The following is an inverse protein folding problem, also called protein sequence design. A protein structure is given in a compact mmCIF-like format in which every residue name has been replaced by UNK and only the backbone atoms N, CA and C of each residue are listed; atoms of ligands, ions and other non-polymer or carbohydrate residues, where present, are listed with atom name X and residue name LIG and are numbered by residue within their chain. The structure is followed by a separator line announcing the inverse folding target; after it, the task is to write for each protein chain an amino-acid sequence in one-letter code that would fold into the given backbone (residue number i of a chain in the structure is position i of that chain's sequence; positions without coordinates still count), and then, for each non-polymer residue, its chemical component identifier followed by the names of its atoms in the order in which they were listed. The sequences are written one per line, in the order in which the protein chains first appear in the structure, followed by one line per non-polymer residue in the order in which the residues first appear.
data_IF_216646390405
#
_entry.id   IF_216646390405
#
_cell.length_a   1.000
_cell.length_b   1.000
_cell.length_c   1.000
_cell.angle_alpha   90.00
_cell.angle_beta   90.00
_cell.angle_gamma   90.00
#
_symmetry.space_group_name_H-M   'P 1'
#
loop_
_entity.id
_entity.type
_entity.pdbx_description
1 polymer ?
#
# COMPACT_ATOMS: atom_id res chain seq x y z
N UNK A 1 64.51 49.99 17.12
CA UNK A 1 64.11 48.67 17.89
C UNK A 1 62.90 48.42 16.84
N UNK A 2 63.39 47.11 16.78
CA UNK A 2 61.93 46.49 15.03
C UNK A 2 61.40 45.68 16.06
N UNK A 3 59.51 46.33 16.16
CA UNK A 3 58.55 45.71 16.98
C UNK A 3 58.18 44.66 15.95
N UNK A 4 58.35 43.24 16.62
CA UNK A 4 58.35 42.03 15.88
C UNK A 4 56.75 42.00 15.74
N UNK A 5 56.31 42.16 14.93
CA UNK A 5 54.87 41.82 14.16
C UNK A 5 54.82 40.25 14.36
N UNK A 6 54.75 39.65 15.84
CA UNK A 6 54.54 38.08 16.13
C UNK A 6 52.65 38.19 16.50
N UNK A 7 51.98 39.11 16.89
CA UNK A 7 50.85 39.31 17.22
C UNK A 7 50.00 39.07 16.35
N UNK A 8 49.93 38.76 14.92
CA UNK A 8 48.90 38.47 13.72
C UNK A 8 48.87 37.10 13.49
N UNK A 9 50.10 36.56 13.93
CA UNK A 9 50.55 35.15 13.43
C UNK A 9 49.59 33.94 14.61
N UNK A 10 49.88 34.84 16.05
CA UNK A 10 49.29 33.72 17.20
C UNK A 10 47.37 33.48 16.67
N UNK A 11 47.06 34.77 16.28
CA UNK A 11 45.70 34.87 16.13
C UNK A 11 44.94 33.77 15.25
N UNK A 12 45.83 33.77 14.27
CA UNK A 12 45.56 32.81 13.00
C UNK A 12 45.48 31.12 13.82
N UNK A 13 46.63 30.95 14.36
CA UNK A 13 46.47 29.51 14.98
C UNK A 13 45.36 29.43 15.69
N UNK A 14 44.72 30.17 16.68
CA UNK A 14 43.80 30.00 17.66
C UNK A 14 42.40 29.42 16.98
N UNK A 15 42.03 30.29 15.21
CA UNK A 15 40.72 29.80 15.29
C UNK A 15 40.33 28.55 14.47
N UNK A 16 39.67 28.34 15.45
CA UNK A 16 39.12 26.37 15.08
C UNK A 16 38.46 26.59 13.85
N UNK A 17 38.60 25.68 12.95
CA UNK A 17 37.64 25.10 11.90
C UNK A 17 37.17 23.93 12.24
N UNK A 18 35.83 24.20 11.52
CA UNK A 18 34.83 22.80 11.32
C UNK A 18 34.36 22.76 9.68
N UNK A 19 34.68 21.89 9.34
CA UNK A 19 34.45 20.79 7.91
C UNK A 19 32.85 19.66 8.41
N UNK A 20 32.44 20.58 7.64
CA UNK A 20 31.09 19.45 7.01
C UNK A 20 30.94 18.69 5.82
N UNK A 21 30.65 17.62 5.96
CA UNK A 21 30.48 16.73 4.89
C UNK A 21 28.98 15.88 5.28
N UNK A 22 28.14 16.69 4.64
CA UNK A 22 26.67 15.82 4.34
C UNK A 22 26.87 14.46 3.41
N UNK A 23 26.31 13.69 3.93
CA UNK A 23 25.72 12.16 3.17
C UNK A 23 24.42 11.86 3.12
N UNK A 24 23.94 12.33 2.12
CA UNK A 24 22.34 11.63 1.71
C UNK A 24 22.29 10.37 1.48
N UNK A 25 21.87 9.42 2.45
CA UNK A 25 21.75 7.89 2.27
C UNK A 25 20.46 7.29 2.39
N UNK A 26 19.55 7.28 1.15
CA UNK A 26 18.34 7.14 0.49
C UNK A 26 17.69 5.51 1.40
N UNK A 27 17.62 4.82 2.27
CA UNK A 27 16.69 3.61 2.12
C UNK A 27 15.44 4.05 1.98
N UNK A 28 14.96 3.61 0.76
CA UNK A 28 13.79 3.40 0.61
C UNK A 28 13.04 1.93 0.30
N UNK A 29 12.19 1.30 0.77
CA UNK A 29 10.79 2.29 0.59
C UNK A 29 9.92 1.76 2.08
N UNK A 30 9.16 3.15 2.58
CA UNK A 30 7.81 2.47 3.58
C UNK A 30 7.19 2.12 2.28
N UNK A 31 7.13 0.76 2.49
CA UNK A 31 6.44 -0.30 1.29
C UNK A 31 6.08 -1.18 1.70
N UNK A 32 4.96 -1.54 2.87
CA UNK A 32 4.59 -2.92 3.29
C UNK A 32 3.74 -2.36 4.29
N UNK A 33 2.81 -3.38 3.77
CA UNK A 33 1.54 -3.47 5.16
C UNK A 33 2.11 -3.64 6.51
N UNK A 34 3.42 -4.16 7.13
CA UNK A 34 4.11 -4.38 8.13
C UNK A 34 5.08 -3.37 8.21
N UNK A 35 5.02 -2.12 7.66
CA UNK A 35 5.75 -0.98 8.01
C UNK A 35 5.31 -0.05 8.71
N UNK A 36 5.35 0.43 10.12
CA UNK A 36 4.95 1.80 10.68
C UNK A 36 5.87 2.92 10.88
N UNK A 37 5.15 4.49 9.88
CA UNK A 37 6.39 5.22 10.37
C UNK A 37 5.69 5.58 11.42
N UNK A 38 6.96 5.91 13.16
CA UNK A 38 6.26 6.16 14.05
C UNK A 38 6.98 7.70 14.74
N UNK A 39 7.72 8.23 13.77
CA UNK A 39 8.35 9.43 13.85
C UNK A 39 9.71 9.84 13.61
N UNK A 40 9.95 10.85 14.03
CA UNK A 40 11.91 10.91 13.35
C UNK A 40 12.45 11.03 14.47
N UNK A 41 13.66 10.33 14.17
CA UNK A 41 14.73 10.42 15.42
C UNK A 41 16.12 10.75 14.54
N UNK A 42 17.08 11.32 16.01
CA UNK A 42 17.75 11.75 15.46
C UNK A 42 19.16 11.44 16.59
N UNK A 43 20.36 10.47 16.13
CA UNK A 43 20.95 9.93 16.93
C UNK A 43 22.77 10.49 16.47
N UNK A 44 23.80 10.77 17.44
CA UNK A 44 24.47 11.67 17.48
C UNK A 44 25.49 10.45 17.84
N UNK A 45 26.89 10.34 17.22
CA UNK A 45 28.28 9.52 18.07
C UNK A 45 28.85 10.35 17.50
N UNK A 46 29.78 10.55 18.62
CA UNK A 46 31.03 11.01 18.74
C UNK A 46 32.51 10.89 19.08
N UNK A 47 33.78 11.35 18.49
CA UNK A 47 34.67 11.02 18.90
C UNK A 47 35.60 11.70 19.00
N UNK A 48 36.97 11.38 19.59
CA UNK A 48 37.86 12.72 20.31
C UNK A 48 39.17 11.92 19.94
N UNK A 49 39.98 12.70 19.17
CA UNK A 49 41.25 12.43 19.28
C UNK A 49 42.32 13.57 19.26
N UNK A 50 43.19 13.21 20.49
CA UNK A 50 43.96 14.25 21.09
C UNK A 50 45.38 13.89 20.78
N UNK A 51 46.18 14.83 20.10
CA UNK A 51 47.48 14.90 20.69
C UNK A 51 48.71 14.50 21.87
N UNK A 52 49.47 13.96 21.50
CA UNK A 52 49.83 12.76 20.58
C UNK A 52 49.61 11.62 19.93
N UNK A 53 48.38 11.22 20.49
CA UNK A 53 48.21 10.01 20.82
C UNK A 53 46.30 9.67 19.12
N UNK A 54 46.39 10.53 18.63
CA UNK A 54 45.17 10.65 17.75
C UNK A 54 44.73 9.37 17.40
N UNK A 55 45.64 8.49 16.75
CA UNK A 55 44.42 7.03 16.64
C UNK A 55 45.21 6.12 17.55
N UNK A 56 45.73 6.49 18.65
CA UNK A 56 46.52 5.29 19.64
C UNK A 56 45.55 5.02 20.96
N UNK A 57 44.75 6.67 21.16
CA UNK A 57 44.31 6.58 22.17
C UNK A 57 42.44 7.36 21.80
N UNK A 58 42.18 7.03 20.78
CA UNK A 58 40.28 7.68 20.56
C UNK A 58 39.98 7.43 21.84
N UNK A 59 39.01 8.84 21.94
CA UNK A 59 37.91 8.77 23.10
C UNK A 59 36.60 8.81 22.65
N UNK A 60 35.74 7.81 22.60
CA UNK A 60 34.96 7.68 22.13
C UNK A 60 34.53 6.22 20.45
N UNK A 61 33.61 6.68 19.95
CA UNK A 61 33.19 6.12 18.44
C UNK A 61 32.67 7.59 17.65
N UNK A 62 33.05 7.35 16.06
CA UNK A 62 32.48 7.74 15.46
C UNK A 62 31.50 7.04 13.95
N UNK A 63 30.98 6.04 14.38
CA UNK A 63 30.36 5.19 13.64
C UNK A 63 29.28 5.33 13.35
N UNK A 64 28.76 5.51 11.97
CA UNK A 64 27.41 5.75 11.46
C UNK A 64 26.15 4.35 12.55
N UNK A 65 26.95 3.09 12.89
CA UNK A 65 26.39 2.29 13.55
C UNK A 65 25.68 3.04 14.81
N UNK A 66 26.43 3.36 15.46
CA UNK A 66 26.81 3.68 17.02
C UNK A 66 25.67 4.99 16.41
N UNK A 67 25.97 5.96 15.49
CA UNK A 67 24.77 7.08 15.46
C UNK A 67 23.42 6.16 15.32
N UNK A 68 22.90 5.53 14.71
CA UNK A 68 21.61 4.41 14.70
C UNK A 68 21.37 3.85 15.34
N UNK A 69 22.55 3.25 16.62
CA UNK A 69 21.97 2.98 17.65
C UNK A 69 20.99 3.78 18.56
N UNK A 70 22.13 5.45 18.88
CA UNK A 70 21.50 6.56 19.55
C UNK A 70 20.41 6.55 19.31
N UNK A 71 20.26 6.81 18.19
CA UNK A 71 18.46 7.14 17.22
C UNK A 71 17.75 6.39 17.70
N UNK A 72 17.95 5.09 17.98
CA UNK A 72 16.95 4.26 18.27
C UNK A 72 16.87 4.01 19.53
N UNK A 73 17.71 4.15 20.38
CA UNK A 73 17.97 4.29 22.50
C UNK A 73 16.66 5.06 21.99
N UNK A 74 15.69 4.54 23.28
CA UNK A 74 14.83 4.92 23.89
C UNK A 74 13.49 5.21 22.97
N UNK A 75 14.00 4.36 21.86
CA UNK A 75 12.78 5.34 20.75
C UNK A 75 11.47 3.54 20.41
N UNK A 76 10.83 3.75 19.80
CA UNK A 76 9.45 2.79 20.01
C UNK A 76 9.65 2.03 18.56
N UNK A 77 10.45 2.74 17.55
CA UNK A 77 11.18 2.13 16.30
C UNK A 77 12.10 1.02 16.38
N UNK A 78 11.94 -0.17 15.94
CA UNK A 78 12.39 -1.35 15.10
C UNK A 78 13.80 -0.75 14.38
N UNK A 79 13.66 0.14 13.37
CA UNK A 79 14.57 0.80 12.38
C UNK A 79 14.21 2.18 11.86
N UNK A 80 15.61 2.55 11.05
CA UNK A 80 15.36 3.75 10.55
C UNK A 80 15.12 3.88 9.25
N UNK A 81 14.16 4.49 8.12
CA UNK A 81 13.96 4.48 7.00
C UNK A 81 14.49 6.10 6.40
N UNK A 82 14.61 6.22 5.20
CA UNK A 82 14.74 7.79 4.79
C UNK A 82 16.22 8.56 5.51
N UNK A 83 17.35 7.75 5.98
CA UNK A 83 18.46 7.75 6.85
C UNK A 83 19.50 9.24 6.10
N UNK A 84 19.48 10.02 6.39
CA UNK A 84 20.11 11.46 6.22
C UNK A 84 21.27 11.30 7.18
N UNK A 85 22.53 11.19 6.95
CA UNK A 85 24.18 11.28 7.69
C UNK A 85 24.83 12.49 7.74
N UNK A 86 24.98 13.31 8.75
CA UNK A 86 25.98 14.08 8.70
C UNK A 86 26.87 13.82 9.30
N UNK A 87 28.87 14.28 8.97
CA UNK A 87 29.56 14.20 9.13
C UNK A 87 30.03 15.66 9.55
N UNK A 88 30.42 15.97 10.88
CA UNK A 88 31.09 17.17 11.50
C UNK A 88 32.31 16.67 11.92
N UNK A 89 33.62 17.47 11.45
CA UNK A 89 34.75 17.33 11.84
C UNK A 89 35.46 18.84 12.27
N UNK A 90 35.40 19.15 13.91
CA UNK A 90 35.95 20.38 14.41
C UNK A 90 37.67 19.91 14.99
N UNK A 91 38.38 20.61 13.84
CA UNK A 91 39.97 20.54 14.22
C UNK A 91 40.17 21.94 15.50
N UNK A 92 41.08 22.02 16.26
CA UNK A 92 41.57 22.99 17.37
C UNK A 92 42.88 22.53 17.24
N UNK A 93 43.56 24.01 17.31
CA UNK A 93 43.72 25.13 17.10
C UNK A 93 43.59 25.43 15.25
N UNK A 94 44.09 24.69 14.69
CA UNK A 94 43.70 24.37 13.13
C UNK A 94 43.54 23.13 12.52
N UNK A 95 43.44 23.46 11.34
CA UNK A 95 43.18 21.94 10.59
C UNK A 95 44.56 21.67 10.08
N UNK A 96 45.35 21.96 10.04
CA UNK A 96 46.66 21.49 9.40
C UNK A 96 47.88 20.88 10.70
N UNK A 97 47.29 21.77 12.16
CA UNK A 97 47.80 21.14 13.42
C UNK A 97 46.84 21.00 14.43
N UNK A 98 46.16 20.32 14.49
CA UNK A 98 45.33 20.07 15.27
C UNK A 98 45.34 19.32 16.98
N UNK A 99 45.61 20.09 17.68
CA UNK A 99 46.05 19.79 19.36
C UNK A 99 44.54 18.68 19.69
N UNK A 100 43.29 19.31 19.23
CA UNK A 100 42.18 18.34 19.53
C UNK A 100 41.05 18.43 18.06
N UNK A 101 40.88 17.01 17.89
CA UNK A 101 40.26 16.43 16.93
C UNK A 101 39.02 16.38 17.50
N UNK A 102 37.36 16.42 16.68
CA UNK A 102 36.52 15.96 17.34
C UNK A 102 35.66 16.08 15.98
N UNK A 103 35.43 14.68 16.14
CA UNK A 103 34.52 13.95 14.77
C UNK A 103 33.00 13.29 15.32
N UNK A 104 32.06 14.44 14.75
CA UNK A 104 30.80 13.45 15.27
C UNK A 104 30.03 13.50 14.13
N UNK A 105 29.66 12.31 14.45
CA UNK A 105 28.81 11.37 13.32
C UNK A 105 26.87 11.40 13.22
N UNK A 106 26.00 12.49 12.96
CA UNK A 106 24.54 12.97 13.07
C UNK A 106 23.75 12.04 12.34
N UNK A 107 22.69 11.36 12.26
CA UNK A 107 22.09 10.76 11.61
C UNK A 107 20.37 11.21 11.98
N UNK A 108 19.98 11.24 10.94
CA UNK A 108 18.41 11.44 11.41
C UNK A 108 17.47 10.82 10.26
N UNK A 109 16.51 10.17 10.73
CA UNK A 109 15.61 8.97 10.09
C UNK A 109 14.27 9.39 10.26
N UNK A 110 13.30 8.48 9.90
CA UNK A 110 11.90 8.56 10.20
C UNK A 110 12.31 6.61 10.95
N UNK A 111 12.03 6.58 11.85
CA UNK A 111 11.26 5.67 12.86
C UNK A 111 10.48 4.91 12.05
N UNK A 112 10.56 3.55 12.11
CA UNK A 112 9.87 3.08 11.54
C UNK A 112 9.32 1.09 12.03
N UNK A 113 8.52 1.07 12.45
CA UNK A 113 8.36 -0.15 13.50
C UNK A 113 7.74 -1.15 12.64
N UNK A 114 8.31 -2.71 12.45
CA UNK A 114 8.07 -3.94 11.92
C UNK A 114 6.48 -4.69 12.56
N UNK A 115 5.66 -4.46 11.66
CA UNK A 115 4.70 -5.49 12.33
C UNK A 115 5.02 -7.46 13.01
N UNK A 116 5.96 -7.42 14.22
CA UNK A 116 6.02 -8.61 14.41
C UNK A 116 4.81 -9.69 15.25
N UNK A 117 5.01 -10.80 15.47
CA UNK A 117 4.29 -12.16 15.94
C UNK A 117 3.98 -11.60 17.30
N UNK A 118 4.73 -10.52 17.96
CA UNK A 118 4.40 -10.34 19.20
C UNK A 118 3.58 -8.55 19.45
N UNK A 119 3.82 -7.91 18.23
CA UNK A 119 3.00 -7.59 17.87
C UNK A 119 1.58 -7.69 17.12
N UNK A 120 0.87 -8.57 17.49
CA UNK A 120 0.22 -8.86 16.48
C UNK A 120 -0.46 -7.38 15.63
N UNK A 121 -1.26 -7.31 14.93
CA UNK A 121 -1.47 -5.86 13.96
C UNK A 121 -2.36 -6.21 15.01
N UNK A 122 -2.63 -5.10 15.30
CA UNK A 122 -4.18 -4.29 15.56
C UNK A 122 -5.52 -5.16 15.62
N UNK A 123 -6.37 -6.31 15.99
CA UNK A 123 -7.14 -7.19 15.18
C UNK A 123 -7.75 -6.41 14.47
N UNK A 124 -8.03 -5.27 13.97
CA UNK A 124 -8.09 -4.15 12.92
C UNK A 124 -6.89 -5.04 11.23
N UNK A 125 -6.93 -6.19 11.53
CA UNK A 125 -6.71 -6.62 9.68
C UNK A 125 -7.57 -6.05 8.97
N UNK A 126 -9.10 -5.65 9.06
CA UNK A 126 -9.54 -5.46 8.20
C UNK A 126 -9.76 -3.85 7.65
N UNK A 127 -9.13 -2.93 9.01
CA UNK A 127 -8.63 -1.49 8.59
C UNK A 127 -7.55 -1.22 7.61
N UNK A 128 -6.77 -2.04 7.28
CA UNK A 128 -6.27 -2.04 5.48
C UNK A 128 -6.05 -3.18 4.63
N UNK A 129 -7.36 -3.70 4.80
CA UNK A 129 -8.05 -4.61 3.93
C UNK A 129 -8.52 -3.82 2.38
N UNK A 130 -8.08 -4.19 1.12
CA UNK A 130 -8.83 -3.61 0.26
C UNK A 130 -10.06 -4.80 0.41
N UNK A 131 -10.04 -6.00 1.04
CA UNK A 131 -11.44 -6.76 0.77
C UNK A 131 -12.99 -5.82 1.06
N UNK A 132 -13.78 -5.18 0.60
CA UNK A 132 -15.05 -4.66 1.10
C UNK A 132 -15.59 -5.24 2.10
N UNK A 133 -15.58 -6.72 2.32
CA UNK A 133 -15.93 -8.07 3.05
C UNK A 133 -15.46 -7.89 4.30
N UNK A 134 -14.10 -7.79 4.29
CA UNK A 134 -13.78 -7.52 5.55
C UNK A 134 -13.55 -6.40 6.29
N UNK A 135 -13.70 -5.27 5.40
CA UNK A 135 -13.83 -3.61 5.71
C UNK A 135 -15.24 -4.05 6.93
N UNK A 136 -16.78 -4.54 5.90
CA UNK A 136 -17.62 -4.17 6.44
C UNK A 136 -17.74 -5.24 7.80
N UNK A 137 -17.60 -6.45 7.72
CA UNK A 137 -17.22 -7.27 9.17
C UNK A 137 -16.50 -7.09 10.22
N UNK A 138 -14.81 -5.71 9.79
CA UNK A 138 -14.62 -4.57 11.03
C UNK A 138 -15.28 -3.75 10.98
N UNK A 139 -16.20 -2.97 10.25
CA UNK A 139 -17.18 -2.10 10.71
C UNK A 139 -18.68 -2.54 11.56
N UNK A 140 -18.88 -3.65 11.15
CA UNK A 140 -20.12 -4.21 12.34
C UNK A 140 -19.10 -4.41 13.76
N UNK A 141 -18.43 -4.57 14.04
CA UNK A 141 -17.86 -5.26 15.47
C UNK A 141 -17.93 -3.83 15.92
N UNK A 142 -17.76 -2.62 15.50
CA UNK A 142 -17.53 -1.15 15.98
C UNK A 142 -18.86 -0.68 16.34
N UNK A 143 -18.69 0.05 17.38
CA UNK A 143 -19.97 0.70 18.23
C UNK A 143 -20.56 1.70 16.37
N UNK A 144 -21.66 2.43 16.75
CA UNK A 144 -22.21 3.39 15.53
C UNK A 144 -21.40 4.94 15.55
N UNK A 145 -20.57 5.30 16.55
CA UNK A 145 -19.79 6.22 16.45
C UNK A 145 -18.52 6.20 15.93
N UNK A 146 -18.28 5.30 16.28
CA UNK A 146 -16.42 5.31 15.60
C UNK A 146 -16.69 4.27 14.24
N UNK A 147 -17.81 3.71 13.52
CA UNK A 147 -18.26 3.14 12.44
C UNK A 147 -18.44 4.76 11.45
N UNK A 148 -19.05 5.73 11.89
CA UNK A 148 -19.03 6.62 11.53
C UNK A 148 -17.68 7.29 10.89
N UNK A 149 -17.15 7.68 12.08
CA UNK A 149 -15.90 8.47 12.25
C UNK A 149 -14.95 7.29 11.21
N UNK A 150 -14.95 5.70 11.08
CA UNK A 150 -14.00 5.20 10.40
C UNK A 150 -14.24 5.18 8.99
N UNK A 151 -15.87 5.42 8.71
CA UNK A 151 -16.14 5.52 6.99
C UNK A 151 -15.62 6.42 6.84
N UNK A 152 -15.81 7.58 7.48
CA UNK A 152 -15.03 9.21 7.37
C UNK A 152 -13.37 9.10 6.67
N UNK A 153 -13.00 8.40 7.51
CA UNK A 153 -11.24 7.88 6.91
C UNK A 153 -10.46 7.20 6.31
N UNK A 154 -11.31 6.24 5.70
CA UNK A 154 -11.74 5.61 3.77
C UNK A 154 -11.45 6.17 2.97
N UNK A 155 -10.69 6.14 2.47
CA UNK A 155 -10.05 6.13 0.87
C UNK A 155 -11.05 6.20 0.56
N UNK A 156 -11.09 7.20 -0.78
CA UNK A 156 -12.65 7.09 -1.78
C UNK A 156 -12.56 5.97 -2.45
N UNK A 157 -11.53 5.24 -3.02
CA UNK A 157 -11.45 3.88 -4.01
C UNK A 157 -12.02 2.82 -2.70
N UNK A 158 -11.84 2.77 -1.13
CA UNK A 158 -12.58 2.24 -0.83
C UNK A 158 -14.06 2.28 0.05
N UNK A 159 -13.82 3.42 0.07
CA UNK A 159 -15.68 4.07 0.06
C UNK A 159 -16.31 3.34 -0.99
N UNK A 160 -16.01 3.13 -2.30
CA UNK A 160 -16.56 2.95 -3.41
C UNK A 160 -16.96 1.60 -3.49
N UNK A 161 -15.50 0.50 -3.32
CA UNK A 161 -16.33 -1.06 -3.01
C UNK A 161 -16.92 -0.94 -1.98
N UNK A 162 -16.67 -0.08 -0.65
CA UNK A 162 -17.96 -0.51 0.45
C UNK A 162 -18.86 -0.50 0.32
N UNK A 163 -19.31 0.42 -0.60
CA UNK A 163 -20.82 0.82 -0.99
C UNK A 163 -21.24 -0.04 -2.34
N UNK A 164 -20.48 -0.46 -3.01
CA UNK A 164 -20.67 -1.42 -3.53
C UNK A 164 -21.22 -3.08 -3.35
N UNK A 165 -20.18 -3.60 -2.15
CA UNK A 165 -20.68 -4.24 -1.44
C UNK A 165 -21.58 -4.33 -0.61
N UNK A 166 -22.23 -3.45 -0.03
CA UNK A 166 -23.51 -2.94 0.47
C UNK A 166 -24.94 -3.05 -0.27
N UNK A 167 -24.39 -2.37 -1.30
CA UNK A 167 -25.36 -2.86 -2.30
C UNK A 167 -26.11 -4.47 -2.95
N UNK A 168 -25.02 -5.08 -3.07
CA UNK A 168 -24.60 -6.86 -3.26
C UNK A 168 -25.33 -7.12 -1.85
N UNK A 169 -25.14 -6.68 -0.44
CA UNK A 169 -25.86 -7.73 0.49
C UNK A 169 -27.24 -7.23 1.05
N UNK A 170 -27.75 -6.24 0.38
CA UNK A 170 -28.89 -5.51 0.77
C UNK A 170 -30.12 -6.32 0.37
N UNK A 171 -30.40 -7.27 0.17
CA UNK A 171 -30.93 -8.46 0.22
C UNK A 171 -31.14 -9.54 1.19
N UNK A 172 -29.99 -9.78 1.67
CA UNK A 172 -29.43 -10.86 2.55
C UNK A 172 -29.57 -9.77 4.42
N UNK A 173 -29.79 -8.71 4.76
CA UNK A 173 -30.34 -7.88 5.45
C UNK A 173 -31.14 -7.95 6.52
N UNK A 174 -31.18 -8.30 7.64
CA UNK A 174 -32.92 -8.06 8.37
C UNK A 174 -32.97 -7.21 8.54
N UNK A 175 -34.24 -6.55 8.46
CA UNK A 175 -34.73 -5.74 9.64
C UNK A 175 -34.33 -5.61 10.71
N UNK A 176 -34.35 -4.39 11.35
CA UNK A 176 -33.55 -4.51 12.39
C UNK A 176 -31.79 -4.88 13.32
N UNK A 177 -31.37 -5.37 12.10
CA UNK A 177 -29.81 -6.19 12.59
C UNK A 177 -29.18 -4.84 12.41
N UNK A 178 -27.83 -4.90 12.98
CA UNK A 178 -26.60 -4.17 12.79
C UNK A 178 -26.23 -3.99 11.40
N UNK A 179 -26.27 -5.12 10.54
CA UNK A 179 -26.15 -4.69 9.18
C UNK A 179 -27.14 -3.67 8.79
N UNK A 180 -28.55 -3.92 8.96
CA UNK A 180 -29.02 -2.69 8.36
C UNK A 180 -28.58 -1.25 8.89
N UNK A 181 -28.07 -0.83 10.22
CA UNK A 181 -27.49 0.35 10.65
C UNK A 181 -26.84 0.49 9.78
N UNK A 182 -25.42 -0.32 9.70
CA UNK A 182 -24.01 -0.09 8.76
C UNK A 182 -24.98 0.13 7.43
N UNK A 183 -25.75 -0.84 6.91
CA UNK A 183 -26.38 -0.35 4.92
C UNK A 183 -26.65 1.34 5.56
N UNK A 184 -27.64 1.58 5.75
CA UNK A 184 -28.64 2.47 6.04
C UNK A 184 -26.81 3.96 6.16
N UNK A 185 -25.95 3.91 7.05
CA UNK A 185 -24.57 4.72 7.39
C UNK A 185 -24.03 5.41 5.82
N UNK A 186 -24.07 3.92 4.90
CA UNK A 186 -23.16 3.92 4.05
C UNK A 186 -24.16 4.40 2.78
N UNK A 187 -24.98 3.92 2.63
CA UNK A 187 -26.18 3.96 1.85
C UNK A 187 -27.06 5.10 1.80
N UNK A 188 -27.35 5.26 2.86
CA UNK A 188 -28.37 6.88 3.32
C UNK A 188 -29.43 6.52 3.07
N UNK A 189 -30.05 4.75 2.20
CA UNK A 189 -31.64 4.29 2.07
C UNK A 189 -31.84 3.07 3.02
N UNK A 190 -33.31 2.72 3.16
CA UNK A 190 -33.53 1.48 3.47
C UNK A 190 -32.76 0.34 2.27
N UNK A 191 -32.51 -1.06 3.17
CA UNK A 191 -32.50 -2.23 2.47
C UNK A 191 -33.84 -2.62 1.58
N UNK A 192 -33.99 -2.79 0.36
CA UNK A 192 -35.32 -3.38 0.31
C UNK A 192 -35.57 -4.72 0.61
N UNK A 193 -36.67 -4.69 1.52
CA UNK A 193 -37.11 -5.98 1.92
C UNK A 193 -37.32 -7.23 0.89
N UNK A 194 -36.93 -8.69 1.16
CA UNK A 194 -36.61 -9.82 0.17
C UNK A 194 -38.13 -10.37 0.02
N UNK A 195 -38.42 -9.18 -1.26
CA UNK A 195 -39.33 -10.11 -1.74
C UNK A 195 -39.17 -11.42 -1.93
N UNK A 196 -39.61 -12.32 -1.87
CA UNK A 196 -39.14 -13.70 -2.19
C UNK A 196 -38.06 -14.00 -2.96
N UNK A 197 -36.90 -14.12 -2.78
CA UNK A 197 -35.73 -14.12 -3.62
C UNK A 197 -36.01 -14.73 -4.83
N UNK A 198 -35.12 -14.09 -6.22
CA UNK A 198 -35.18 -14.50 -7.23
C UNK A 198 -34.46 -15.56 -6.98
N UNK A 199 -34.67 -16.78 -6.62
CA UNK A 199 -34.17 -18.29 -6.49
C UNK A 199 -33.03 -18.22 -6.77
N UNK A 200 -32.12 -18.57 -5.72
CA UNK A 200 -30.41 -18.99 -6.17
C UNK A 200 -29.85 -19.24 -7.48
N UNK A 201 -28.42 -19.17 -8.06
CA UNK A 201 -28.64 -19.75 -9.75
C UNK A 201 -28.32 -21.16 -9.40
N UNK A 202 -27.83 -21.71 -7.99
CA UNK A 202 -27.74 -22.82 -7.76
C UNK A 202 -28.83 -23.86 -8.30
N UNK A 203 -29.99 -23.64 -8.66
CA UNK A 203 -31.28 -24.54 -9.28
C UNK A 203 -31.41 -23.87 -10.83
N UNK A 204 -30.93 -23.21 -11.35
CA UNK A 204 -30.57 -22.96 -12.89
C UNK A 204 -30.42 -24.12 -13.65
N UNK A 205 -30.78 -24.90 -14.21
CA UNK A 205 -30.26 -25.91 -14.94
C UNK A 205 -28.91 -25.86 -15.42
N UNK A 206 -28.06 -26.19 -15.50
CA UNK A 206 -27.00 -25.94 -15.95
C UNK A 206 -26.92 -26.16 -17.77
N UNK A 207 -28.07 -27.23 -18.59
CA UNK A 207 -28.29 -27.55 -19.47
C UNK A 207 -29.09 -26.24 -20.39
N UNK A 208 -29.52 -24.69 -19.58
CA UNK A 208 -30.30 -23.66 -20.34
C UNK A 208 -29.11 -22.26 -20.37
N UNK A 209 -28.11 -22.49 -19.86
CA UNK A 209 -27.71 -21.06 -19.76
C UNK A 209 -26.93 -20.96 -20.86
N UNK A 210 -27.62 -20.28 -22.17
CA UNK A 210 -26.79 -20.20 -23.55
C UNK A 210 -27.09 -18.43 -24.00
N UNK A 211 -27.49 -17.41 -22.46
CA UNK A 211 -27.29 -16.11 -22.72
C UNK A 211 -26.25 -15.20 -22.21
N UNK A 212 -25.22 -14.27 -22.77
CA UNK A 212 -24.76 -13.49 -22.36
C UNK A 212 -24.94 -13.03 -20.80
N UNK A 213 -25.79 -12.60 -20.22
CA UNK A 213 -25.88 -12.33 -18.54
C UNK A 213 -25.38 -13.47 -17.81
N UNK A 214 -26.33 -14.84 -18.25
CA UNK A 214 -26.14 -16.14 -17.71
C UNK A 214 -24.77 -16.65 -17.50
N UNK A 215 -24.39 -16.35 -18.49
CA UNK A 215 -22.83 -16.95 -18.87
C UNK A 215 -21.83 -16.34 -17.68
N UNK A 216 -21.97 -14.71 -17.24
CA UNK A 216 -21.00 -13.67 -17.00
C UNK A 216 -21.44 -14.15 -15.15
N UNK A 217 -22.49 -14.94 -14.81
CA UNK A 217 -22.99 -15.57 -13.44
C UNK A 217 -22.04 -16.80 -13.25
N UNK A 218 -21.64 -17.39 -14.17
CA UNK A 218 -20.92 -18.56 -13.70
C UNK A 218 -19.53 -18.74 -13.20
N UNK A 219 -18.64 -19.82 -13.21
CA UNK A 219 -17.93 -19.96 -12.67
C UNK A 219 -16.76 -19.59 -14.09
N UNK A 220 -15.36 -19.71 -13.96
CA UNK A 220 -14.63 -19.35 -14.30
C UNK A 220 -14.17 -20.98 -15.43
N UNK A 221 -14.37 -21.69 -15.04
CA UNK A 221 -14.15 -23.38 -15.28
C UNK A 221 -15.54 -23.77 -16.35
N UNK A 222 -16.51 -23.34 -15.27
CA UNK A 222 -17.94 -23.09 -15.96
C UNK A 222 -18.21 -22.69 -17.47
N UNK A 223 -17.78 -21.40 -17.63
CA UNK A 223 -17.62 -20.61 -18.91
C UNK A 223 -17.06 -21.29 -20.28
N UNK A 224 -15.90 -21.49 -19.13
CA UNK A 224 -14.92 -22.06 -20.64
C UNK A 224 -15.29 -23.71 -20.99
N UNK A 225 -15.92 -24.59 -20.27
CA UNK A 225 -16.74 -25.55 -20.61
C UNK A 225 -17.65 -25.45 -21.75
N UNK A 226 -18.78 -24.74 -21.68
CA UNK A 226 -20.02 -24.03 -22.58
C UNK A 226 -19.56 -23.66 -23.48
N UNK A 227 -18.70 -22.61 -23.62
CA UNK A 227 -18.26 -22.09 -25.04
C UNK A 227 -17.58 -22.90 -25.61
N UNK A 228 -16.61 -23.89 -25.14
CA UNK A 228 -15.88 -24.98 -25.54
C UNK A 228 -17.24 -26.20 -26.54
N UNK A 229 -18.31 -26.01 -25.89
CA UNK A 229 -19.27 -27.47 -25.98
C UNK A 229 -20.82 -26.49 -26.91
N UNK A 230 -20.52 -24.89 -27.25
CA UNK A 230 -21.14 -23.89 -27.90
C UNK A 230 -20.34 -24.17 -29.07
N UNK A 231 -19.33 -24.37 -29.39
CA UNK A 231 -17.89 -24.64 -30.52
C UNK A 231 -17.82 -25.83 -30.69
N UNK A 232 -17.91 -27.25 -30.09
CA UNK A 232 -18.17 -28.03 -30.70
C UNK A 232 -19.37 -28.62 -31.40
N UNK A 233 -20.76 -27.99 -30.92
CA UNK A 233 -22.22 -28.37 -31.32
C UNK A 233 -22.45 -27.89 -32.83
N UNK A 234 -22.17 -28.70 -34.09
CA UNK A 234 -21.86 -28.05 -35.13
C UNK A 234 -23.32 -28.43 -35.77
N UNK A 235 -24.37 -27.73 -34.91
CA UNK A 235 -25.84 -27.62 -35.19
C UNK A 235 -25.62 -26.24 -35.69
N UNK A 236 -26.23 -25.58 -36.78
CA UNK A 236 -27.11 -23.87 -36.69
C UNK A 236 -27.40 -22.92 -35.73
N UNK A 237 -28.16 -24.02 -34.41
CA UNK A 237 -28.72 -23.33 -34.04
C UNK A 237 -27.83 -23.06 -32.46
N UNK A 238 -26.73 -23.32 -32.13
CA UNK A 238 -25.57 -23.30 -31.32
C UNK A 238 -24.65 -22.49 -31.34
N UNK A 239 -24.46 -22.41 -32.91
CA UNK A 239 -23.94 -21.39 -33.14
C UNK A 239 -24.41 -19.92 -33.39
N UNK A 240 -26.07 -19.97 -33.90
CA UNK A 240 -26.56 -18.89 -33.32
C UNK A 240 -26.32 -18.19 -31.99
N UNK A 241 -26.38 -18.95 -31.18
CA UNK A 241 -26.49 -18.69 -29.51
C UNK A 241 -25.04 -18.27 -29.09
N UNK A 242 -23.75 -18.96 -29.25
CA UNK A 242 -22.53 -17.71 -29.62
C UNK A 242 -22.27 -16.72 -30.06
N UNK A 243 -22.93 -16.46 -31.27
CA UNK A 243 -22.63 -15.01 -32.05
C UNK A 243 -23.65 -14.29 -31.35
N UNK A 244 -25.09 -14.59 -30.33
CA UNK A 244 -25.36 -13.68 -29.69
C UNK A 244 -24.80 -13.29 -28.19
N UNK A 245 -24.21 -14.18 -28.00
CA UNK A 245 -23.22 -14.10 -26.92
C UNK A 245 -22.28 -13.07 -27.20
N UNK A 246 -21.67 -13.40 -28.62
CA UNK A 246 -20.48 -12.47 -29.10
C UNK A 246 -20.61 -11.21 -29.32
N UNK A 247 -21.73 -11.13 -29.67
CA UNK A 247 -22.71 -9.51 -30.20
C UNK A 247 -23.03 -8.72 -29.05
N UNK A 248 -23.46 -9.56 -27.99
CA UNK A 248 -23.79 -8.78 -26.32
C UNK A 248 -22.22 -8.60 -25.51
N UNK A 249 -21.15 -8.93 -25.80
CA UNK A 249 -19.67 -8.67 -25.46
C UNK A 249 -19.65 -7.93 -26.10
N UNK A 250 -19.38 -7.55 -27.43
CA UNK A 250 -18.73 -6.72 -28.01
C UNK A 250 -19.55 -5.44 -27.48
N UNK A 251 -20.93 -5.38 -27.40
CA UNK A 251 -21.38 -3.98 -26.64
C UNK A 251 -20.70 -3.44 -25.42
N UNK A 252 -19.84 -4.32 -24.83
CA UNK A 252 -19.38 -4.22 -23.66
C UNK A 252 -17.78 -3.79 -23.72
N UNK A 253 -17.05 -4.08 -24.94
CA UNK A 253 -15.47 -3.50 -25.38
C UNK A 253 -15.42 -3.04 -26.24
N UNK A 254 -14.56 -1.64 -26.07
CA UNK A 254 -14.44 -0.75 -27.14
C UNK A 254 -13.10 -1.42 -28.64
N UNK A 255 -12.26 -2.48 -27.69
CA UNK A 255 -11.38 -3.45 -28.61
C UNK A 255 -11.29 -4.53 -28.09
N UNK A 256 -10.64 -5.25 -28.68
CA UNK A 256 -9.83 -7.00 -28.45
C UNK A 256 -8.57 -7.34 -29.15
N UNK A 257 -7.65 -6.83 -28.20
CA UNK A 257 -5.84 -6.98 -28.97
C UNK A 257 -4.66 -7.77 -28.32
N UNK A 258 -4.64 -9.06 -28.42
CA UNK A 258 -3.49 -9.84 -28.00
C UNK A 258 -4.35 -10.41 -26.59
N UNK A 259 -5.79 -10.70 -26.67
CA UNK A 259 -6.32 -11.82 -26.07
C UNK A 259 -6.19 -10.63 -24.67
N UNK A 260 -6.36 -9.53 -24.70
CA UNK A 260 -6.36 -8.29 -23.74
C UNK A 260 -7.69 -7.69 -24.34
N UNK A 261 -8.90 -6.93 -23.67
CA UNK A 261 -10.15 -6.04 -23.55
C UNK A 261 -9.78 -4.42 -23.22
N UNK A 262 -10.45 -3.95 -23.83
CA UNK A 262 -10.64 -2.60 -23.78
C UNK A 262 -11.69 -2.46 -23.52
N UNK A 263 -12.14 -1.64 -22.73
CA UNK A 263 -13.72 -1.60 -21.81
C UNK A 263 -13.94 -0.20 -21.65
N UNK A 264 -14.71 1.08 -22.59
CA UNK A 264 -15.36 2.25 -22.37
C UNK A 264 -15.52 2.49 -20.49
N UNK A 265 -14.69 3.48 -20.43
CA UNK A 265 -14.79 4.00 -18.95
C UNK A 265 -16.14 4.45 -18.13
N UNK A 266 -17.47 4.19 -19.16
CA UNK A 266 -18.39 4.49 -18.79
C UNK A 266 -19.66 3.24 -18.30
N UNK A 267 -18.74 1.99 -18.97
CA UNK A 267 -19.00 0.51 -18.53
C UNK A 267 -18.79 -0.29 -17.70
N UNK A 268 -20.17 -0.13 -16.75
CA UNK A 268 -19.64 -0.75 -15.16
C UNK A 268 -19.74 -1.88 -15.69
N UNK A 269 -18.35 -3.41 -15.20
CA UNK A 269 -18.62 -4.66 -15.53
C UNK A 269 -19.23 -5.23 -14.55
N UNK A 270 -19.95 -6.34 -14.45
CA UNK A 270 -20.09 -7.17 -13.64
C UNK A 270 -18.98 -8.14 -13.25
N UNK A 271 -19.07 -8.79 -11.72
CA UNK A 271 -18.24 -9.68 -11.20
C UNK A 271 -17.90 -11.07 -12.20
N UNK A 272 -16.51 -11.17 -12.57
CA UNK A 272 -16.30 -12.28 -13.56
C UNK A 272 -16.47 -12.00 -15.00
N UNK A 273 -16.96 -11.26 -15.11
CA UNK A 273 -17.18 -10.37 -16.77
C UNK A 273 -15.82 -10.22 -17.60
N UNK A 274 -15.44 -9.67 -16.67
CA UNK A 274 -14.16 -9.57 -17.23
C UNK A 274 -13.26 -10.42 -17.80
N UNK A 275 -13.14 -11.50 -16.89
CA UNK A 275 -12.56 -12.87 -17.23
C UNK A 275 -13.05 -13.42 -18.11
N UNK A 276 -14.39 -12.72 -18.32
CA UNK A 276 -14.99 -13.69 -19.35
C UNK A 276 -14.67 -13.43 -20.74
N UNK A 277 -15.14 -11.62 -20.66
CA UNK A 277 -14.79 -11.03 -21.88
C UNK A 277 -13.39 -11.57 -22.29
N UNK A 278 -12.19 -11.23 -21.42
CA UNK A 278 -11.00 -11.61 -21.52
C UNK A 278 -10.57 -12.98 -22.55
N UNK A 279 -11.46 -14.11 -22.27
CA UNK A 279 -11.52 -15.45 -22.78
C UNK A 279 -11.76 -15.64 -23.87
N UNK A 280 -13.32 -14.99 -24.95
CA UNK A 280 -13.84 -14.73 -25.81
C UNK A 280 -12.86 -13.98 -26.38
N UNK A 281 -12.19 -13.26 -25.82
CA UNK A 281 -11.34 -12.03 -27.09
C UNK A 281 -10.04 -12.80 -27.09
N UNK A 282 -9.82 -13.84 -26.08
CA UNK A 282 -8.51 -14.72 -26.64
C UNK A 282 -8.93 -16.14 -28.26
N UNK A 283 -9.89 -16.46 -27.66
CA UNK A 283 -10.36 -17.26 -28.31
C UNK A 283 -11.01 -16.82 -29.61
N UNK A 284 -10.65 -15.55 -29.61
CA UNK A 284 -10.91 -15.39 -31.10
C UNK A 284 -12.08 -14.46 -31.44
N UNK A 285 -13.10 -15.06 -30.80
CA UNK A 285 -15.00 -14.49 -30.72
C UNK A 285 -15.27 -12.75 -31.17
N UNK A 286 -14.12 -11.95 -30.26
CA UNK A 286 -14.75 -10.67 -30.57
C UNK A 286 -13.32 -9.99 -31.57
N UNK A 287 -12.53 -10.84 -32.47
CA UNK A 287 -11.62 -9.94 -33.45
C UNK A 287 -12.38 -10.02 -34.42
N UNK A 288 -13.63 -10.60 -34.47
CA UNK A 288 -14.39 -10.34 -36.08
C UNK A 288 -15.04 -9.18 -36.20
#
# INVERSE_FOLDING_TARGET
MKKIIIFPFITIIFSGCAYYQPIGISSTSVGSQYERPSGIAEGVSRRWLIFPCYNACPIGEDSLKSAIDNALEGQVGDTLANVYAERRIIAFPHIYLPLIVRSDVIVTGTLVKYNTKEFPPDNAEYLYSNSPAKIWEGLLSLEREDQLRRIKTLSEDSRTKLADYANYMEFSIKDGSREEILFLTILNRKPKKPTKAPVSPSSWDEIECNMYYCMTLLSAETQARKITQLQKSAEYSDQAKLRNIAKAAKKRIRTCSNGTIFVAPEIKLESGERSFLEYLCKIGELNK
#
